data_IF_017616287957
#
_entry.id   IF_017616287957
#
_cell.length_a   1.000
_cell.length_b   1.000
_cell.length_c   1.000
_cell.angle_alpha   90.00
_cell.angle_beta   90.00
_cell.angle_gamma   90.00
#
_symmetry.space_group_name_H-M   'P 1'
#
loop_
_entity.id
_entity.type
_entity.pdbx_description
1 polymer ?
#
# COMPACT_ATOMS: atom_id res chain seq x y z
N UNK A 1 -46.60 4.83 5.28
CA UNK A 1 -45.28 3.30 5.39
C UNK A 1 -44.36 3.38 4.24
N UNK A 2 -44.14 4.18 3.15
CA UNK A 2 -43.43 4.56 2.13
C UNK A 2 -41.83 5.35 2.90
N UNK A 3 -41.88 6.54 3.82
CA UNK A 3 -41.31 7.13 4.75
C UNK A 3 -40.51 6.65 5.62
N UNK A 4 -40.32 5.40 5.93
CA UNK A 4 -39.82 4.72 6.74
C UNK A 4 -38.60 4.22 5.94
N UNK A 5 -39.36 3.70 4.82
CA UNK A 5 -38.50 2.48 3.82
C UNK A 5 -37.26 3.12 3.14
N UNK A 6 -37.38 4.63 3.18
CA UNK A 6 -36.48 5.28 3.16
C UNK A 6 -34.96 5.86 3.74
N UNK A 7 -35.66 5.92 5.03
CA UNK A 7 -34.45 5.88 6.07
C UNK A 7 -33.74 4.61 6.45
N UNK A 8 -33.83 3.38 6.28
CA UNK A 8 -33.21 2.11 5.97
C UNK A 8 -32.60 1.79 4.90
N UNK A 9 -32.53 2.77 3.93
CA UNK A 9 -31.79 2.23 2.58
C UNK A 9 -30.70 3.16 2.72
N UNK A 10 -31.12 4.64 3.36
CA UNK A 10 -29.74 5.21 3.54
C UNK A 10 -28.74 4.73 4.41
N UNK A 11 -29.03 3.98 5.08
CA UNK A 11 -27.74 3.50 6.77
C UNK A 11 -27.10 2.33 5.94
N UNK A 12 -27.21 1.40 4.72
CA UNK A 12 -26.98 0.37 4.55
C UNK A 12 -26.45 0.70 3.66
N UNK A 13 -25.88 1.83 2.99
CA UNK A 13 -25.20 2.07 1.79
C UNK A 13 -23.86 2.66 2.49
N UNK A 14 -23.49 2.83 3.78
CA UNK A 14 -22.56 3.61 4.43
C UNK A 14 -21.15 2.20 4.46
N UNK A 15 -21.74 1.27 3.95
CA UNK A 15 -20.68 0.81 4.43
C UNK A 15 -19.50 -0.31 3.10
N UNK A 16 -19.68 0.07 1.82
CA UNK A 16 -18.98 0.23 0.87
C UNK A 16 -17.23 0.11 1.18
N UNK A 17 -16.56 -0.21 2.15
CA UNK A 17 -15.45 -0.44 2.46
C UNK A 17 -14.32 -0.65 1.65
N UNK A 18 -13.74 0.34 0.78
CA UNK A 18 -12.64 -0.01 -0.60
C UNK A 18 -12.07 -0.94 0.07
N UNK A 19 -12.24 -2.47 -0.25
CA UNK A 19 -11.20 -3.43 -0.14
C UNK A 19 -9.57 -3.23 -0.09
N UNK A 20 -9.06 -2.90 0.99
CA UNK A 20 -7.25 -2.64 0.91
C UNK A 20 -7.21 -3.31 0.65
N UNK A 21 -6.15 -4.34 -0.57
CA UNK A 21 -5.68 -5.45 -1.08
C UNK A 21 -4.10 -5.65 -0.29
N UNK A 22 -3.38 -6.51 0.09
CA UNK A 22 -1.81 -6.61 -0.12
C UNK A 22 -1.51 -6.75 -0.93
N UNK A 23 -0.55 -5.45 -1.19
CA UNK A 23 0.78 -5.56 -2.00
C UNK A 23 1.73 -6.73 -1.51
N UNK A 24 1.93 -6.98 -0.50
CA UNK A 24 2.80 -7.89 0.67
C UNK A 24 3.11 -7.76 1.71
N UNK A 25 3.69 -8.73 2.77
CA UNK A 25 4.06 -8.14 4.21
C UNK A 25 5.68 -9.20 4.16
N UNK A 26 6.37 -8.88 4.15
CA UNK A 26 7.83 -9.44 4.62
C UNK A 26 8.69 -7.99 4.23
N UNK A 27 9.69 -8.73 4.51
CA UNK A 27 11.17 -7.93 4.62
C UNK A 27 11.59 -7.01 3.41
N UNK A 28 12.00 -6.21 3.40
CA UNK A 28 12.50 -5.15 1.98
C UNK A 28 14.06 -5.49 1.73
N UNK A 29 14.50 -5.95 0.49
CA UNK A 29 15.59 -6.38 0.06
C UNK A 29 15.87 -4.88 -0.88
N UNK A 30 15.25 -4.68 -1.11
CA UNK A 30 15.94 -2.95 -2.13
C UNK A 30 14.67 -2.03 -1.69
N UNK A 31 15.17 -0.60 -1.64
CA UNK A 31 14.44 0.80 -1.99
C UNK A 31 15.05 1.54 -3.18
N UNK A 32 14.41 1.64 -4.02
CA UNK A 32 15.14 2.62 -5.55
C UNK A 32 14.49 3.91 -5.85
N UNK A 33 14.77 4.70 -5.72
CA UNK A 33 14.45 6.46 -5.95
C UNK A 33 15.18 6.52 -7.51
N UNK A 34 13.57 6.83 -8.48
CA UNK A 34 13.37 6.83 -9.42
C UNK A 34 13.22 8.27 -10.10
N UNK A 35 14.32 9.72 -10.18
CA UNK A 35 13.85 10.97 -10.61
C UNK A 35 14.11 10.91 -11.72
N UNK A 36 13.57 10.37 -12.90
CA UNK A 36 13.56 10.73 -14.22
C UNK A 36 12.98 11.36 -14.66
N UNK A 37 13.01 12.38 -16.05
CA UNK A 37 11.65 12.94 -16.49
C UNK A 37 10.89 12.65 -16.40
N UNK A 38 10.54 11.03 -17.28
CA UNK A 38 9.18 10.16 -17.54
C UNK A 38 9.27 9.20 -16.43
N UNK A 39 10.30 9.00 -15.25
CA UNK A 39 9.73 8.38 -14.46
C UNK A 39 10.29 8.78 -13.32
N UNK A 40 9.35 9.14 -12.15
CA UNK A 40 9.27 9.45 -10.65
C UNK A 40 8.26 8.89 -10.32
N UNK A 41 9.26 7.70 -9.52
CA UNK A 41 8.81 6.74 -8.54
C UNK A 41 9.75 6.67 -7.42
N UNK A 42 9.53 5.87 -6.33
CA UNK A 42 9.69 4.66 -5.99
C UNK A 42 9.47 3.20 -5.95
N UNK A 43 10.52 2.77 -6.04
CA UNK A 43 10.34 1.16 -5.72
C UNK A 43 10.99 0.24 -5.08
N UNK A 44 9.94 -0.59 -4.67
CA UNK A 44 10.12 -1.22 -3.29
C UNK A 44 10.28 -2.63 -3.49
N UNK A 45 11.26 -3.56 -3.08
CA UNK A 45 11.36 -4.82 -3.04
C UNK A 45 11.58 -5.75 -2.03
N UNK A 46 10.21 -6.93 -2.10
CA UNK A 46 10.52 -7.34 -1.35
C UNK A 46 11.65 -8.37 -1.26
N UNK A 47 12.09 -10.09 0.01
CA UNK A 47 12.33 -11.06 0.26
C UNK A 47 11.85 -11.97 -0.63
N UNK A 48 12.29 -13.05 -0.27
CA UNK A 48 11.79 -14.30 -0.37
C UNK A 48 10.41 -14.55 0.66
N UNK A 49 10.79 -14.04 2.05
CA UNK A 49 10.14 -14.45 3.05
C UNK A 49 8.56 -13.47 3.07
N UNK A 50 8.50 -12.92 1.62
CA UNK A 50 6.78 -12.26 1.46
C UNK A 50 6.00 -13.25 1.19
N UNK A 51 4.93 -12.66 1.93
CA UNK A 51 3.55 -13.46 2.12
C UNK A 51 2.37 -12.32 1.63
N UNK A 52 0.89 -12.80 1.05
CA UNK A 52 -0.21 -12.03 0.96
C UNK A 52 0.09 -11.28 -0.08
N UNK A 53 1.34 -11.72 -1.68
CA UNK A 53 1.57 -11.28 -2.58
C UNK A 53 0.46 -11.17 -2.88
N UNK A 54 0.24 -9.56 -3.63
CA UNK A 54 -0.73 -9.53 -4.82
C UNK A 54 -0.15 -9.86 -6.13
N UNK A 55 -1.11 -11.07 -6.89
CA UNK A 55 -0.99 -11.22 -7.83
C UNK A 55 -0.38 -10.19 -8.83
N UNK A 56 0.96 -10.25 -9.90
CA UNK A 56 1.52 -9.56 -10.72
C UNK A 56 2.01 -8.56 -10.21
N UNK A 57 2.78 -8.31 -8.81
CA UNK A 57 3.02 -7.37 -8.40
C UNK A 57 5.01 -7.95 -8.37
N UNK A 58 5.21 -9.07 -8.57
CA UNK A 58 5.98 -9.84 -8.36
C UNK A 58 7.01 -9.73 -7.77
N UNK A 59 7.25 -9.98 -6.16
CA UNK A 59 7.40 -8.80 -5.12
C UNK A 59 8.00 -7.71 -5.26
N UNK A 60 7.22 -6.55 -5.99
CA UNK A 60 7.93 -5.14 -6.18
C UNK A 60 6.71 -4.24 -5.27
N UNK A 61 6.49 -3.48 -5.40
CA UNK A 61 5.68 -2.00 -5.07
C UNK A 61 5.95 -0.94 -5.59
N UNK A 62 4.90 0.06 -5.89
CA UNK A 62 5.84 1.40 -6.46
C UNK A 62 5.08 2.51 -5.77
N UNK A 63 5.37 3.45 -5.79
CA UNK A 63 5.26 5.05 -4.98
C UNK A 63 5.25 5.96 -5.94
N UNK A 64 3.90 6.06 -6.76
CA UNK A 64 4.21 6.63 -7.66
C UNK A 64 4.01 8.65 -7.31
N UNK A 65 5.27 9.83 -7.19
CA UNK A 65 5.27 10.85 -7.22
C UNK A 65 4.04 11.39 -6.96
N UNK A 66 3.21 11.40 -8.38
CA UNK A 66 1.92 12.02 -8.87
C UNK A 66 0.75 11.77 -7.90
N UNK A 67 0.85 10.43 -7.67
CA UNK A 67 -0.56 9.94 -6.78
C UNK A 67 -0.56 10.62 -5.41
N UNK A 68 0.78 11.10 -4.94
CA UNK A 68 0.88 11.05 -3.45
C UNK A 68 0.88 12.29 -3.07
N UNK A 69 1.18 13.41 -1.90
CA UNK A 69 1.29 14.35 -1.54
C UNK A 69 2.96 14.58 -0.91
N UNK A 70 3.70 15.27 -1.30
CA UNK A 70 5.09 15.31 -0.96
C UNK A 70 5.09 14.86 0.82
N UNK A 71 4.17 15.15 1.61
CA UNK A 71 4.85 14.70 2.70
C UNK A 71 4.28 12.90 2.76
N UNK A 72 3.21 13.16 2.48
CA UNK A 72 3.13 11.58 2.24
C UNK A 72 4.50 10.59 1.16
N UNK A 73 5.32 11.25 0.34
CA UNK A 73 5.76 10.34 -0.21
C UNK A 73 7.58 10.53 1.09
N UNK A 74 7.27 11.25 1.66
CA UNK A 74 8.79 11.29 2.40
C UNK A 74 8.01 10.30 3.39
N UNK A 75 6.85 10.50 4.04
CA UNK A 75 6.68 8.97 5.19
C UNK A 75 6.91 7.62 4.76
N UNK A 76 6.73 7.69 3.39
CA UNK A 76 6.66 6.14 2.86
C UNK A 76 8.48 6.04 2.44
N UNK A 77 8.64 6.65 1.77
CA UNK A 77 10.46 6.60 1.92
C UNK A 77 11.25 6.51 3.22
N UNK A 78 10.73 7.13 4.31
CA UNK A 78 11.33 7.08 5.62
C UNK A 78 10.54 5.66 6.37
N UNK A 79 9.66 5.33 6.22
CA UNK A 79 9.60 4.11 6.64
C UNK A 79 9.96 3.00 5.94
N UNK A 80 9.61 2.81 4.54
CA UNK A 80 10.44 1.64 3.40
C UNK A 80 12.06 1.62 3.92
N UNK A 81 12.62 2.66 4.24
CA UNK A 81 13.88 2.86 4.50
C UNK A 81 14.27 2.46 5.49
N UNK A 82 13.61 2.86 7.06
CA UNK A 82 13.90 2.25 8.23
C UNK A 82 13.52 1.32 8.39
N UNK A 83 12.76 0.36 7.50
CA UNK A 83 12.51 -0.96 7.56
C UNK A 83 13.23 -1.62 6.77
N UNK A 84 13.87 -1.60 5.65
CA UNK A 84 14.78 -1.77 4.83
C UNK A 84 16.65 -1.93 5.75
N UNK A 85 16.69 -0.92 6.48
CA UNK A 85 17.81 -0.86 7.14
C UNK A 85 18.00 -1.56 8.60
N UNK A 86 16.43 -1.99 8.94
CA UNK A 86 16.55 -2.41 10.29
C UNK A 86 16.33 -4.39 10.51
N UNK A 87 16.05 -4.64 8.43
CA UNK A 87 15.38 -5.86 8.77
C UNK A 87 14.22 -6.16 9.28
N UNK A 88 13.42 -5.72 9.31
CA UNK A 88 11.73 -5.35 10.00
C UNK A 88 10.96 -6.02 8.92
N UNK A 89 10.36 -6.27 9.12
CA UNK A 89 8.71 -6.94 8.16
C UNK A 89 7.89 -5.64 7.93
N UNK A 90 7.50 -4.95 6.68
CA UNK A 90 6.59 -4.13 6.01
C UNK A 90 5.30 -5.00 5.76
N UNK A 91 4.22 -4.53 5.81
CA UNK A 91 3.00 -4.27 4.88
C UNK A 91 2.54 -3.57 4.07
N UNK A 92 2.60 -3.81 2.67
CA UNK A 92 2.34 -2.75 2.17
C UNK A 92 0.79 -3.06 1.42
N UNK A 93 0.16 -2.37 0.91
CA UNK A 93 -1.52 -2.24 0.86
C UNK A 93 -1.62 -1.37 -0.79
N UNK A 94 -2.67 -1.92 -1.37
CA UNK A 94 -3.11 -0.75 -2.19
C UNK A 94 -4.36 -0.74 -2.10
N UNK A 95 -5.08 0.68 -2.78
CA UNK A 95 -6.57 1.21 -2.57
C UNK A 95 -7.11 0.43 -3.63
N UNK A 96 -6.19 -0.79 -4.76
CA UNK A 96 -6.85 -0.95 -5.65
C UNK A 96 -6.27 -2.53 -6.04
N UNK A 97 -6.43 -3.36 -7.34
CA UNK A 97 -5.84 -4.02 -7.41
C UNK A 97 -4.38 -3.65 -8.52
N UNK A 98 -3.56 -3.40 -7.93
CA UNK A 98 -2.01 -2.87 -8.89
C UNK A 98 -1.71 -2.60 -7.78
N UNK A 99 -0.07 -2.66 -7.91
CA UNK A 99 0.82 -2.29 -7.41
C UNK A 99 1.33 -0.98 -6.46
N UNK A 100 0.38 -0.05 -6.64
CA UNK A 100 0.56 1.66 -5.97
C UNK A 100 0.37 1.37 -4.78
N UNK A 101 1.25 1.76 -3.53
CA UNK A 101 1.16 1.61 -2.11
C UNK A 101 0.61 2.82 -1.60
N UNK A 102 -0.58 2.54 -1.27
CA UNK A 102 -1.71 3.40 -0.40
C UNK A 102 -1.40 3.56 0.72
N UNK A 103 -0.88 2.39 1.80
CA UNK A 103 -0.44 2.91 2.88
C UNK A 103 0.78 1.89 3.39
N UNK A 104 1.79 2.07 4.30
CA UNK A 104 3.12 1.26 4.31
C UNK A 104 2.72 1.17 6.01
N UNK A 105 3.06 0.37 6.65
CA UNK A 105 3.15 0.12 8.23
C UNK A 105 4.42 -1.20 8.27
N UNK A 106 5.14 -0.81 9.41
CA UNK A 106 5.58 -1.90 10.15
C UNK A 106 5.29 -2.84 10.90
N UNK A 107 5.02 -4.19 10.32
CA UNK A 107 4.05 -5.18 10.87
C UNK A 107 4.95 -6.22 10.87
N UNK A 108 5.11 -7.10 11.78
CA UNK A 108 5.51 -8.82 11.92
C UNK A 108 4.60 -9.48 11.32
N UNK A 109 2.92 -9.23 12.05
CA UNK A 109 2.03 -10.51 11.36
C UNK A 109 0.87 -9.77 11.04
N UNK A 110 0.26 -10.19 10.01
CA UNK A 110 -1.40 -9.69 9.43
C UNK A 110 -2.18 -9.91 10.66
N UNK A 111 -3.39 -9.01 11.07
CA UNK A 111 -4.15 -8.64 11.66
C UNK A 111 -5.68 -8.47 10.59
#
# INVERSE_FOLDING_TARGET
>A
MIKQLLGVALVLSSFTSAAVTDIGLGTLKGVKVYDFANDKTIRLYFGSDVQYELAGCNKTATITYSKHSADKMDHFLSLALSAYMSGKKVRLTSASDDCEVSLISLQETRF
#
